data_IF_675763896621
#
_entry.id   IF_675763896621
#
_cell.length_a   1.000
_cell.length_b   1.000
_cell.length_c   1.000
_cell.angle_alpha   90.00
_cell.angle_beta   90.00
_cell.angle_gamma   90.00
#
_symmetry.space_group_name_H-M   'P 1'
#
loop_
_entity.id
_entity.type
_entity.pdbx_description
1 polymer ?
#
# COMPACT_ATOMS: atom_id res chain seq x y z
N UNK A 1 -21.20 19.22 8.58
CA UNK A 1 -20.51 19.01 7.40
C UNK A 1 -19.66 17.62 8.03
N UNK A 2 -18.58 17.97 8.61
CA UNK A 2 -17.88 16.93 9.43
C UNK A 2 -18.28 15.81 9.92
N UNK A 3 -19.10 15.25 10.79
CA UNK A 3 -19.95 14.22 11.13
C UNK A 3 -20.03 13.69 9.94
N UNK A 4 -20.49 13.80 8.57
CA UNK A 4 -20.80 12.98 7.32
C UNK A 4 -19.11 12.32 7.12
N UNK A 5 -18.00 13.19 7.05
CA UNK A 5 -16.90 12.75 6.84
C UNK A 5 -16.25 11.90 7.71
N UNK A 6 -16.82 11.86 8.85
CA UNK A 6 -16.37 10.97 10.17
C UNK A 6 -16.98 9.24 9.54
N UNK A 7 -18.23 9.48 9.50
CA UNK A 7 -19.56 8.16 9.26
C UNK A 7 -18.29 7.69 7.82
N UNK A 8 -17.97 8.38 6.87
CA UNK A 8 -16.92 7.83 5.65
C UNK A 8 -15.77 7.55 5.94
N UNK A 9 -15.18 8.01 6.72
CA UNK A 9 -14.06 7.71 6.82
C UNK A 9 -14.13 5.98 8.15
N UNK A 10 -15.03 5.77 9.22
CA UNK A 10 -15.72 4.68 9.67
C UNK A 10 -16.16 3.46 8.94
N UNK A 11 -17.02 4.11 7.98
CA UNK A 11 -17.25 3.11 6.72
C UNK A 11 -15.64 2.26 5.85
N UNK A 12 -15.17 3.23 5.75
CA UNK A 12 -14.08 2.71 4.54
C UNK A 12 -12.64 2.10 5.46
N UNK A 13 -12.86 1.86 7.54
CA UNK A 13 -11.89 1.43 7.90
C UNK A 13 -12.66 0.23 7.78
N UNK A 14 -13.84 0.22 7.97
CA UNK A 14 -14.99 -1.11 8.34
C UNK A 14 -14.59 -2.02 7.06
N UNK A 15 -14.44 -1.51 5.95
CA UNK A 15 -14.34 -2.35 4.57
C UNK A 15 -13.17 -2.93 4.44
N UNK A 16 -11.87 -2.31 4.78
CA UNK A 16 -10.38 -2.30 4.63
C UNK A 16 -10.76 -3.55 5.42
N UNK A 17 -10.93 -3.71 6.57
CA UNK A 17 -11.05 -4.64 7.86
C UNK A 17 -11.91 -6.33 7.13
N UNK A 18 -12.70 -6.02 6.68
CA UNK A 18 -13.38 -6.88 6.25
C UNK A 18 -13.30 -7.69 5.18
N UNK A 19 -11.84 -7.30 4.35
CA UNK A 19 -11.03 -7.93 3.48
C UNK A 19 -9.86 -9.07 3.93
N UNK A 20 -9.72 -8.95 5.32
CA UNK A 20 -8.81 -10.64 6.15
C UNK A 20 -9.73 -11.61 6.11
N UNK A 21 -9.37 -11.89 4.48
CA UNK A 21 -9.71 -13.75 3.94
C UNK A 21 -8.55 -14.64 5.16
N UNK A 22 -9.31 -15.04 5.86
CA UNK A 22 -8.81 -15.99 6.65
C UNK A 22 -8.71 -17.71 5.39
N UNK A 23 -7.83 -17.09 4.47
CA UNK A 23 -6.69 -18.56 3.92
C UNK A 23 -6.15 -19.06 4.53
N UNK A 24 -6.71 -20.52 5.20
CA UNK A 24 -5.90 -21.10 5.80
C UNK A 24 -4.43 -21.88 4.90
N UNK A 25 -3.72 -20.39 4.29
CA UNK A 25 -2.63 -20.92 3.59
C UNK A 25 -1.02 -20.29 4.56
N UNK A 26 -0.28 -21.53 4.48
CA UNK A 26 0.96 -20.63 5.61
C UNK A 26 1.31 -19.64 4.82
N UNK A 27 1.24 -18.14 5.14
CA UNK A 27 2.22 -17.23 3.90
C UNK A 27 3.28 -17.13 4.43
N UNK A 28 4.12 -17.27 3.86
CA UNK A 28 5.94 -17.03 3.83
C UNK A 28 5.93 -15.70 3.64
N UNK A 29 6.94 -15.18 4.68
CA UNK A 29 6.92 -13.89 5.11
C UNK A 29 8.79 -12.92 3.60
N UNK A 30 9.22 -14.28 3.33
CA UNK A 30 10.24 -14.21 2.50
C UNK A 30 9.67 -14.16 0.82
N UNK A 31 8.46 -15.25 0.51
CA UNK A 31 7.83 -14.97 -0.78
C UNK A 31 6.70 -13.12 -0.82
N UNK A 32 6.17 -13.04 0.66
CA UNK A 32 5.50 -11.09 0.37
C UNK A 32 6.92 -10.88 0.40
N UNK A 33 8.08 -10.76 0.65
CA UNK A 33 8.97 -9.89 0.59
C UNK A 33 9.38 -9.74 -0.75
N UNK A 34 9.42 -10.52 -1.58
CA UNK A 34 9.80 -10.54 -3.27
C UNK A 34 8.96 -10.88 -3.75
N UNK A 35 8.08 -10.86 -3.78
CA UNK A 35 6.65 -10.23 -4.12
C UNK A 35 6.21 -8.89 -3.87
N UNK A 36 6.02 -8.14 -2.84
CA UNK A 36 6.18 -6.99 -2.51
C UNK A 36 7.13 -6.02 -3.06
N UNK A 37 8.27 -6.60 -4.38
CA UNK A 37 9.32 -5.71 -4.80
C UNK A 37 8.34 -5.64 -5.60
N UNK A 38 7.07 -5.63 -6.35
CA UNK A 38 6.60 -5.13 -7.50
C UNK A 38 5.34 -4.78 -6.36
N UNK A 39 4.96 -3.12 -7.01
CA UNK A 39 4.14 -2.57 -6.18
C UNK A 39 2.70 -3.28 -6.34
N UNK A 40 1.94 -2.94 -5.24
CA UNK A 40 0.86 -4.02 -4.32
C UNK A 40 0.83 -5.50 -4.46
N UNK A 41 2.05 -5.70 -5.58
CA UNK A 41 1.80 -7.66 -5.02
C UNK A 41 2.29 -8.42 -3.62
N UNK A 42 2.98 -7.58 -3.04
CA UNK A 42 2.81 -8.64 -1.53
C UNK A 42 1.76 -8.29 -0.77
N UNK A 43 0.74 -7.21 -0.83
CA UNK A 43 -0.60 -7.06 -0.40
C UNK A 43 -1.28 -7.86 -1.27
N UNK A 44 -1.15 -7.76 -2.16
CA UNK A 44 -2.05 -9.38 -2.97
C UNK A 44 -1.87 -10.83 -2.62
N UNK A 45 -0.52 -10.50 -2.03
CA UNK A 45 -0.51 -12.08 -1.84
C UNK A 45 -1.14 -12.66 -0.24
N UNK A 46 -0.93 -11.42 0.27
CA UNK A 46 -1.45 -11.48 2.05
C UNK A 46 -3.42 -10.94 1.47
N UNK A 47 -3.61 -11.87 0.47
CA UNK A 47 -4.91 -11.15 0.28
C UNK A 47 -5.93 -9.88 0.79
N UNK A 48 -5.29 -9.17 1.06
CA UNK A 48 -5.65 -7.33 0.96
C UNK A 48 -5.52 -6.70 -0.16
N UNK A 49 -6.43 -7.28 -0.98
CA UNK A 49 -6.49 -6.52 -2.48
C UNK A 49 -6.86 -5.12 -2.36
N UNK A 50 -7.94 -4.56 -1.53
CA UNK A 50 -8.20 -3.07 -1.45
C UNK A 50 -6.39 -2.43 -0.85
N UNK A 51 -5.86 -3.02 -0.01
CA UNK A 51 -4.77 -2.32 0.40
C UNK A 51 -3.67 -2.37 -1.24
N UNK A 52 -3.65 -3.60 -1.95
CA UNK A 52 -2.99 -3.40 -2.69
C UNK A 52 -3.50 -2.31 -4.12
N UNK A 53 -4.79 -2.66 -4.26
CA UNK A 53 -5.07 -1.40 -5.08
C UNK A 53 -4.78 -0.22 -4.80
N UNK A 54 -4.93 0.17 -3.72
CA UNK A 54 -4.86 1.19 -3.09
C UNK A 54 -3.45 1.96 -3.18
N UNK A 55 -2.76 0.83 -2.70
CA UNK A 55 -0.47 1.50 -3.14
C UNK A 55 -0.46 1.50 -4.75
N UNK A 56 -1.14 0.72 -5.55
CA UNK A 56 -0.83 0.55 -7.17
C UNK A 56 -1.40 2.47 -6.98
N UNK A 57 -2.96 2.61 -7.18
CA UNK A 57 -2.55 4.05 -7.12
C UNK A 57 -2.25 5.41 -6.47
N UNK A 58 -1.88 4.66 -5.46
CA UNK A 58 -0.76 6.27 -4.83
C UNK A 58 0.36 6.46 -6.11
N UNK A 59 1.22 5.14 -6.27
CA UNK A 59 2.12 4.95 -6.84
C UNK A 59 1.67 5.57 -8.32
N UNK A 60 0.73 5.08 -9.16
CA UNK A 60 0.11 5.65 -10.48
C UNK A 60 -0.05 7.10 -9.74
N UNK A 61 -0.49 7.39 -9.62
CA UNK A 61 -0.78 9.20 -9.28
C UNK A 61 0.84 9.84 -9.05
N UNK A 62 1.88 9.26 -7.94
CA UNK A 62 2.94 9.72 -7.91
C UNK A 62 4.01 10.04 -9.37
N UNK A 63 3.79 8.65 -10.10
CA UNK A 63 4.56 8.59 -11.15
C UNK A 63 3.50 9.71 -12.28
N UNK A 64 2.14 9.13 -12.74
CA UNK A 64 1.67 10.70 -13.26
C UNK A 64 2.25 12.02 -13.29
N UNK A 65 1.95 12.56 -11.74
CA UNK A 65 2.29 13.57 -11.40
C UNK A 65 3.98 14.06 -11.64
N UNK A 66 5.18 12.89 -11.28
CA UNK A 66 5.98 13.15 -11.76
C UNK A 66 6.22 13.37 -12.87
N UNK A 67 5.78 12.08 -13.82
CA UNK A 67 5.53 12.81 -15.69
C UNK A 67 5.12 13.92 -16.14
N UNK A 68 4.02 14.41 -15.49
CA UNK A 68 3.64 15.51 -15.75
C UNK A 68 4.55 16.71 -16.10
N UNK A 69 4.98 16.99 -14.45
CA UNK A 69 6.06 17.55 -14.22
C UNK A 69 7.51 17.93 -15.09
N UNK A 70 7.61 16.61 -15.22
CA UNK A 70 8.96 16.39 -15.85
C UNK A 70 8.95 16.97 -17.52
N UNK A 71 7.85 16.81 -18.29
CA UNK A 71 7.05 17.18 -19.21
C UNK A 71 7.60 18.61 -19.72
N UNK A 72 6.44 19.58 -17.84
CA UNK A 72 6.65 20.67 -18.31
C UNK A 72 7.98 21.22 -17.83
N UNK A 73 8.72 20.35 -17.07
CA UNK A 73 10.59 20.80 -17.24
C UNK A 73 11.01 20.61 -18.37
N UNK A 74 11.05 19.85 -19.47
CA UNK A 74 11.74 19.58 -20.46
C UNK A 74 11.10 20.23 -22.11
N UNK A 75 9.95 20.59 -21.74
CA UNK A 75 8.94 21.77 -22.72
C UNK A 75 8.93 22.93 -22.14
N UNK A 76 9.79 23.51 -21.73
CA UNK A 76 9.48 25.13 -20.94
C UNK A 76 9.95 26.07 -21.47
N UNK A 77 11.06 25.49 -22.75
CA UNK A 77 11.11 26.91 -23.62
C UNK A 77 10.56 27.07 -24.40
N UNK A 78 9.13 25.64 -24.80
CA UNK A 78 8.52 25.96 -26.07
C UNK A 78 7.02 26.36 -25.67
N UNK A 79 6.54 26.49 -24.45
CA UNK A 79 5.24 26.90 -23.86
C UNK A 79 5.65 27.59 -22.77
N UNK A 80 4.54 28.54 -22.77
CA UNK A 80 4.00 29.68 -21.92
C UNK A 80 3.20 29.27 -20.82
N UNK A 81 3.87 28.54 -19.99
CA UNK A 81 3.61 28.08 -18.59
C UNK A 81 3.81 29.06 -17.20
N UNK A 82 2.80 28.85 -16.34
CA UNK A 82 2.25 29.78 -15.68
C UNK A 82 3.57 30.03 -14.31
N UNK A 83 4.30 29.14 -14.06
CA UNK A 83 5.46 28.89 -13.23
C UNK A 83 6.56 29.01 -13.54
N UNK A 84 7.47 29.52 -13.05
CA UNK A 84 9.09 29.14 -13.19
C UNK A 84 9.58 28.01 -13.48
N UNK A 85 10.99 27.65 -14.11
CA UNK A 85 11.12 26.61 -14.68
C UNK A 85 11.69 25.93 -13.38
N UNK A 86 12.21 26.30 -12.56
CA UNK A 86 12.75 25.99 -11.47
C UNK A 86 11.96 25.10 -10.58
N UNK A 87 10.03 25.44 -10.59
CA UNK A 87 9.43 24.99 -10.00
C UNK A 87 8.72 23.82 -10.12
N UNK A 88 8.82 23.54 -11.41
CA UNK A 88 8.82 21.95 -12.31
C UNK A 88 9.77 21.13 -12.05
N UNK A 89 10.94 21.96 -11.79
CA UNK A 89 11.80 20.44 -11.44
C UNK A 89 12.06 20.14 -10.10
N UNK A 90 11.84 21.24 -8.95
CA UNK A 90 11.29 20.91 -7.04
C UNK A 90 10.20 19.97 -7.62
N UNK A 91 9.03 20.14 -8.41
CA UNK A 91 8.24 19.51 -8.16
C UNK A 91 8.00 17.65 -8.80
N UNK A 92 8.78 17.67 -9.49
CA UNK A 92 9.35 16.37 -10.18
C UNK A 92 10.01 15.77 -9.18
N UNK A 93 11.10 16.19 -8.71
CA UNK A 93 11.45 15.73 -7.32
C UNK A 93 11.24 14.93 -6.12
N UNK A 94 10.07 16.25 -5.59
CA UNK A 94 9.33 15.97 -4.94
C UNK A 94 8.80 14.16 -4.99
N UNK A 95 8.16 14.52 -6.30
CA UNK A 95 7.24 13.31 -6.83
C UNK A 95 7.83 11.87 -6.82
N UNK A 96 9.32 12.05 -7.01
CA UNK A 96 10.17 10.95 -6.95
C UNK A 96 10.79 10.28 -5.57
N UNK A 97 10.80 11.21 -4.70
CA UNK A 97 10.51 11.00 -2.94
C UNK A 97 9.47 10.69 -3.09
N UNK A 98 8.24 10.58 -2.95
CA UNK A 98 7.22 10.65 -2.54
C UNK A 98 6.92 8.86 -3.06
N UNK A 99 7.18 8.53 -4.73
CA UNK A 99 7.12 7.43 -4.96
C UNK A 99 8.12 6.53 -4.24
N UNK A 100 9.65 7.00 -3.50
CA UNK A 100 10.74 5.96 -3.14
C UNK A 100 9.83 5.38 -1.52
N UNK A 101 9.29 6.83 -1.02
CA UNK A 101 8.26 6.57 0.63
C UNK A 101 7.00 5.75 0.94
N UNK A 102 6.03 5.93 -0.96
CA UNK A 102 5.20 4.89 -0.87
C UNK A 102 5.64 3.49 -1.20
N UNK A 103 6.86 2.95 -2.00
CA UNK A 103 7.27 2.01 -2.43
C UNK A 103 7.51 1.33 -1.01
N UNK A 104 8.47 1.82 -0.14
CA UNK A 104 9.24 1.32 1.12
C UNK A 104 8.14 1.12 2.21
N UNK A 105 7.77 1.76 2.32
CA UNK A 105 6.13 1.64 2.91
C UNK A 105 5.56 0.74 3.01
N UNK A 106 4.92 0.78 1.27
CA UNK A 106 4.10 -0.40 0.99
C UNK A 106 4.94 -1.80 1.05
N UNK A 107 5.91 -2.12 1.35
CA UNK A 107 7.18 -3.37 1.15
C UNK A 107 7.17 -3.60 2.69
N UNK A 108 6.89 -2.65 4.35
CA UNK A 108 7.19 -2.80 5.30
C UNK A 108 5.96 -3.29 6.02
N UNK A 109 4.79 -2.63 5.46
CA UNK A 109 3.55 -3.34 5.66
C UNK A 109 3.18 -4.79 4.84
N UNK A 110 3.53 -4.76 4.46
CA UNK A 110 3.07 -6.26 3.29
C UNK A 110 4.03 -7.53 3.69
N UNK A 111 5.39 -7.26 4.57
CA UNK A 111 6.25 -7.67 5.62
C UNK A 111 5.81 -8.22 6.47
N UNK A 112 5.06 -7.20 7.32
CA UNK A 112 4.61 -6.86 8.62
C UNK A 112 3.49 -8.02 8.81
N UNK A 113 2.40 -7.36 7.64
CA UNK A 113 1.21 -8.50 7.57
C UNK A 113 1.29 -10.04 7.15
N UNK A 114 2.36 -10.42 6.56
CA UNK A 114 3.08 -11.97 6.32
C UNK A 114 3.21 -12.22 7.69
N UNK A 115 4.13 -11.69 9.05
CA UNK A 115 4.96 -12.14 9.63
C UNK A 115 4.05 -12.31 10.52
N UNK A 116 2.65 -11.26 10.68
CA UNK A 116 1.41 -11.58 11.73
C UNK A 116 0.67 -12.73 11.51
N UNK A 117 0.49 -13.33 10.32
CA UNK A 117 -0.15 -14.44 9.71
C UNK A 117 0.38 -15.46 10.40
N UNK A 118 1.83 -15.68 10.08
CA UNK A 118 2.09 -16.80 11.08
C UNK A 118 2.25 -16.97 12.54
N UNK A 119 2.30 -15.60 13.03
CA UNK A 119 2.03 -16.03 14.67
C UNK A 119 0.54 -16.11 14.91
N UNK A 120 -0.36 -15.73 14.65
CA UNK A 120 -1.41 -16.28 14.93
C UNK A 120 -1.64 -17.12 14.54
N UNK A 121 -1.64 -18.28 13.37
CA UNK A 121 -1.40 -19.40 13.29
C UNK A 121 -1.07 -20.78 14.64
N UNK A 122 0.38 -20.20 14.76
CA UNK A 122 0.77 -20.87 15.89
C UNK A 122 0.54 -20.69 16.97
N UNK A 123 -0.84 -19.20 17.66
CA UNK A 123 -1.29 -19.13 18.71
C UNK A 123 -2.75 -19.93 18.73
N UNK A 124 -3.18 -20.08 17.30
CA UNK A 124 -4.42 -20.70 17.25
C UNK A 124 -4.16 -22.23 17.67
N UNK A 125 -3.19 -22.91 17.09
CA UNK A 125 -2.86 -24.60 17.51
C UNK A 125 -2.88 -25.15 18.82
N UNK A 126 -2.62 -24.62 19.39
CA UNK A 126 -2.32 -24.94 21.28
C UNK A 126 -3.54 -24.59 21.74
N UNK A 127 -4.62 -23.60 20.96
CA UNK A 127 -6.04 -23.25 21.86
C UNK A 127 -6.97 -24.37 21.36
N UNK A 128 -6.65 -24.59 20.19
CA UNK A 128 -7.55 -25.64 19.27
C UNK A 128 -7.32 -27.31 20.33
N UNK A 129 -5.86 -27.66 20.40
CA UNK A 129 -5.81 -28.70 20.84
C UNK A 129 -6.37 -28.55 22.50
N UNK A 130 -6.16 -27.85 23.20
CA UNK A 130 -6.88 -27.53 24.78
C UNK A 130 -8.34 -27.54 24.51
N UNK A 131 -8.95 -26.76 23.85
CA UNK A 131 -10.69 -27.11 23.17
C UNK A 131 -10.50 -28.42 23.43
N UNK A 132 -10.35 -28.88 22.23
CA UNK A 132 -10.54 -30.12 22.22
C UNK A 132 -10.72 -31.35 23.24
N UNK A 133 -9.46 -31.24 23.95
CA UNK A 133 -9.30 -32.21 25.06
C UNK A 133 -10.12 -31.96 26.04
N UNK A 134 -10.65 -30.45 26.02
CA UNK A 134 -11.92 -30.43 27.34
C UNK A 134 -13.42 -30.17 26.87
N UNK A 135 -13.41 -30.85 25.52
CA UNK A 135 -14.43 -31.24 25.39
C UNK A 135 -15.04 -33.27 24.93
#
# INVERSE_FOLDING_TARGET
MWIRLIIFCIFIIAVIKAQDTTTIDDKNPKKALYLSLIPGMGQAYNGKWLKSALILGLEYAAYSSWQTNKMKYDNYDQNDYPLPRHRYLEKRNKYVWWMGFIYVYAMIDAVVDAHLHSFDDQMKSPLQEKNKIRS
#
